data_IF_903169432114
#
_entry.id   IF_903169432114
#
_cell.length_a   1.000
_cell.length_b   1.000
_cell.length_c   1.000
_cell.angle_alpha   90.00
_cell.angle_beta   90.00
_cell.angle_gamma   90.00
#
_symmetry.space_group_name_H-M   'P 1'
#
loop_
_entity.id
_entity.type
_entity.pdbx_description
1 polymer ?
#
# COMPACT_ATOMS: atom_id res chain seq x y z
N UNK A 1 4.98 -27.23 -15.22
CA UNK A 1 4.62 -27.87 -13.70
C UNK A 1 6.00 -26.84 -13.35
N UNK A 2 7.33 -28.18 -13.70
CA UNK A 2 8.30 -27.75 -12.84
C UNK A 2 9.08 -26.00 -13.11
N UNK A 3 8.94 -25.44 -14.29
CA UNK A 3 8.91 -23.98 -14.32
C UNK A 3 8.47 -23.53 -13.80
N UNK A 4 7.39 -23.38 -13.45
CA UNK A 4 5.89 -22.28 -12.94
C UNK A 4 6.35 -22.63 -11.11
N UNK A 5 6.82 -24.00 -11.15
CA UNK A 5 7.16 -23.74 -9.35
C UNK A 5 8.52 -23.30 -9.42
N UNK A 6 9.53 -22.97 -10.25
CA UNK A 6 10.80 -22.18 -10.24
C UNK A 6 10.10 -20.63 -9.80
N UNK A 7 9.20 -20.03 -10.89
CA UNK A 7 8.89 -18.98 -11.32
C UNK A 7 8.24 -18.79 -9.70
N UNK A 8 7.71 -18.83 -9.07
CA UNK A 8 6.86 -18.84 -7.73
C UNK A 8 7.98 -18.53 -6.66
N UNK A 9 9.47 -19.57 -6.62
CA UNK A 9 9.93 -20.01 -5.57
C UNK A 9 10.87 -18.69 -6.03
N UNK A 10 11.29 -18.80 -7.32
CA UNK A 10 12.34 -16.81 -7.59
C UNK A 10 11.76 -16.10 -7.48
N UNK A 11 10.28 -15.90 -7.85
CA UNK A 11 9.29 -15.03 -7.34
C UNK A 11 9.41 -14.43 -6.16
N UNK A 12 9.33 -15.37 -5.00
CA UNK A 12 8.77 -15.10 -3.50
C UNK A 12 10.71 -14.31 -3.11
N UNK A 13 11.71 -15.48 -3.50
CA UNK A 13 12.88 -14.76 -3.37
C UNK A 13 13.32 -13.63 -3.80
N UNK A 14 13.19 -12.77 -4.57
CA UNK A 14 12.98 -12.09 -5.54
C UNK A 14 12.24 -10.68 -4.36
N UNK A 15 11.10 -10.83 -4.34
CA UNK A 15 10.27 -9.88 -3.56
C UNK A 15 10.68 -9.67 -2.17
N UNK A 16 11.14 -11.05 -1.91
CA UNK A 16 11.88 -10.71 0.30
C UNK A 16 12.88 -10.07 0.03
N UNK A 17 14.09 -10.19 -0.81
CA UNK A 17 15.71 -9.39 -1.31
C UNK A 17 14.75 -8.13 -1.74
N UNK A 18 13.75 -7.78 -2.60
CA UNK A 18 14.12 -6.48 -2.75
C UNK A 18 13.46 -5.68 -2.09
N UNK A 19 12.42 -6.46 -0.89
CA UNK A 19 11.57 -5.58 0.52
C UNK A 19 12.99 -5.17 1.12
N UNK A 20 13.47 -6.10 1.13
CA UNK A 20 14.71 -5.43 2.12
C UNK A 20 15.66 -4.90 2.12
N UNK A 21 16.10 -5.04 0.85
CA UNK A 21 16.82 -3.58 -0.15
C UNK A 21 16.26 -2.24 -0.12
N UNK A 22 14.50 -2.50 -0.55
CA UNK A 22 13.89 -1.15 -0.48
C UNK A 22 14.18 -0.27 1.07
N UNK A 23 14.23 -1.28 1.59
CA UNK A 23 13.98 -0.90 3.65
C UNK A 23 15.15 0.12 3.57
N UNK A 24 15.95 -1.04 3.78
CA UNK A 24 17.90 -0.30 3.72
C UNK A 24 18.04 1.18 3.60
N UNK A 25 17.35 0.95 1.56
CA UNK A 25 17.64 2.55 1.21
C UNK A 25 16.88 3.77 1.77
N UNK A 26 15.51 3.30 1.94
CA UNK A 26 14.36 4.19 2.45
C UNK A 26 15.16 4.34 4.02
N UNK A 27 15.02 3.94 4.88
CA UNK A 27 15.79 4.46 5.91
C UNK A 27 17.11 4.96 5.82
N UNK A 28 17.89 4.67 4.97
CA UNK A 28 19.21 5.52 4.88
C UNK A 28 18.84 6.92 4.00
N UNK A 29 17.53 6.83 3.37
CA UNK A 29 17.31 8.41 2.76
C UNK A 29 16.99 9.22 4.35
N UNK A 30 15.60 8.47 5.16
CA UNK A 30 15.04 9.02 5.57
C UNK A 30 16.19 9.63 6.85
N UNK A 31 17.11 8.58 7.27
CA UNK A 31 17.82 9.31 8.23
C UNK A 31 19.11 10.84 7.94
N UNK A 32 19.31 10.11 6.28
CA UNK A 32 20.22 11.32 5.81
C UNK A 32 19.18 12.99 5.39
N UNK A 33 17.87 12.99 5.20
CA UNK A 33 17.13 13.86 5.23
C UNK A 33 16.75 14.39 6.43
N UNK A 34 16.89 13.84 7.53
CA UNK A 34 16.57 14.23 9.00
C UNK A 34 15.21 14.02 8.75
N UNK A 35 13.98 13.27 8.29
CA UNK A 35 12.93 12.74 8.17
C UNK A 35 12.22 11.66 8.88
N UNK A 36 11.10 11.28 9.16
CA UNK A 36 10.50 11.07 10.56
C UNK A 36 10.52 9.69 9.30
N UNK A 37 10.57 8.25 9.56
CA UNK A 37 10.80 7.28 8.33
C UNK A 37 9.24 7.28 7.86
N UNK A 38 8.11 7.28 8.69
CA UNK A 38 6.85 7.45 7.80
C UNK A 38 6.60 8.15 7.10
N UNK A 39 7.39 9.31 6.83
CA UNK A 39 7.31 9.97 5.80
C UNK A 39 7.52 9.33 4.10
N UNK A 40 9.07 8.96 4.44
CA UNK A 40 9.62 8.20 3.36
C UNK A 40 8.36 7.15 2.97
N UNK A 41 7.74 6.31 4.25
CA UNK A 41 7.30 5.15 3.45
C UNK A 41 5.92 5.79 2.76
N UNK A 42 5.17 7.25 3.63
CA UNK A 42 3.90 7.62 2.81
C UNK A 42 4.13 8.21 1.95
N UNK A 43 5.48 8.54 1.10
CA UNK A 43 5.85 8.83 0.05
C UNK A 43 6.55 7.82 -1.41
N UNK A 44 7.68 7.84 -1.19
CA UNK A 44 8.55 7.26 -1.63
C UNK A 44 8.53 5.89 -1.68
N UNK A 45 8.25 5.25 -0.51
CA UNK A 45 7.82 3.72 -1.13
C UNK A 45 6.84 3.36 -1.30
N UNK A 46 5.62 3.83 -0.60
CA UNK A 46 4.05 3.72 -1.21
C UNK A 46 4.25 3.87 -2.66
N UNK A 47 4.18 5.03 -3.59
CA UNK A 47 4.13 5.44 -4.91
C UNK A 47 4.95 4.44 -5.26
N UNK A 48 6.22 3.64 -5.18
CA UNK A 48 7.21 2.67 -5.81
C UNK A 48 6.38 1.59 -5.82
N UNK A 49 5.73 0.85 -4.75
CA UNK A 49 5.14 0.01 -4.52
C UNK A 49 3.91 -0.33 -4.99
N UNK A 50 2.82 1.03 -5.20
CA UNK A 50 1.67 0.78 -6.12
C UNK A 50 2.05 1.01 -7.47
N UNK A 51 3.27 1.25 -7.91
CA UNK A 51 3.08 1.23 -9.45
C UNK A 51 2.42 0.17 -10.30
N UNK A 52 2.45 -1.02 -9.88
CA UNK A 52 1.71 -2.08 -10.51
C UNK A 52 0.43 -1.54 -10.72
N UNK A 53 -0.50 -1.47 -10.03
CA UNK A 53 -1.68 -1.07 -8.85
C UNK A 53 -1.77 -0.03 -9.66
N UNK A 54 -0.93 1.04 -10.63
CA UNK A 54 -1.33 2.12 -11.15
C UNK A 54 -1.46 1.80 -12.76
N UNK A 55 -0.30 0.90 -13.30
CA UNK A 55 -0.28 0.27 -14.60
C UNK A 55 -1.32 -0.07 -15.07
N UNK A 56 -2.31 -1.14 -13.31
CA UNK A 56 -3.16 -2.43 -13.81
C UNK A 56 -4.61 -1.44 -14.13
N UNK A 57 -4.89 -0.33 -12.63
CA UNK A 57 -6.09 0.58 -13.49
C UNK A 57 -6.41 1.06 -14.27
N UNK A 58 -4.78 1.95 -14.62
CA UNK A 58 -4.86 2.81 -15.59
C UNK A 58 -4.94 2.25 -17.13
N UNK A 59 -4.55 1.33 -17.45
CA UNK A 59 -4.43 0.49 -19.01
C UNK A 59 -6.20 -0.38 -18.92
N UNK A 60 -6.68 -0.79 -17.29
CA UNK A 60 -8.23 -0.81 -17.40
C UNK A 60 -8.72 -0.19 -17.83
N UNK A 61 -8.86 0.89 -17.49
CA UNK A 61 -9.82 2.06 -18.00
C UNK A 61 -9.60 2.94 -19.36
N UNK A 62 -8.17 2.64 -19.63
CA UNK A 62 -7.77 3.07 -21.50
C UNK A 62 -8.75 1.93 -22.05
N UNK A 63 -8.51 0.70 -21.56
CA UNK A 63 -9.63 -0.79 -22.39
C UNK A 63 -11.20 -0.45 -21.79
N UNK A 64 -11.87 0.66 -20.96
CA UNK A 64 -12.99 1.41 -20.90
C UNK A 64 -13.56 -0.71 -20.26
N UNK A 65 -12.75 -1.08 -19.76
CA UNK A 65 -12.87 -2.25 -18.07
C UNK A 65 -12.64 -1.04 -16.96
N UNK A 66 -13.69 -0.36 -16.73
CA UNK A 66 -14.10 0.83 -15.62
C UNK A 66 -13.89 -0.12 -14.04
N UNK A 67 -14.56 -1.22 -13.92
CA UNK A 67 -15.14 -2.04 -12.93
C UNK A 67 -13.48 -2.60 -12.41
N UNK A 68 -12.90 -2.65 -14.04
CA UNK A 68 -11.54 -3.69 -13.11
C UNK A 68 -10.77 -2.47 -12.43
N UNK A 69 -10.62 -0.93 -13.39
CA UNK A 69 -9.79 -0.02 -12.64
C UNK A 69 -10.13 0.25 -11.45
N UNK A 70 -11.09 0.49 -11.10
CA UNK A 70 -11.80 0.80 -9.48
C UNK A 70 -11.67 -0.28 -8.53
N UNK A 71 -12.14 -1.22 -9.09
CA UNK A 71 -12.12 -2.94 -8.06
C UNK A 71 -10.50 -2.99 -8.04
N UNK A 72 -9.38 -2.84 -8.82
CA UNK A 72 -8.41 -2.93 -8.19
C UNK A 72 -7.57 -1.51 -7.54
N UNK A 73 -8.01 -0.75 -6.87
CA UNK A 73 -7.63 0.01 -6.12
C UNK A 73 -8.42 -0.04 -4.68
N UNK A 74 -9.61 -0.08 -4.54
CA UNK A 74 -10.61 -0.59 -3.37
C UNK A 74 -10.25 -1.33 -3.32
N UNK A 75 -10.23 -2.53 -3.71
CA UNK A 75 -9.45 -4.18 -3.42
C UNK A 75 -8.17 -4.08 -2.77
N UNK A 76 -7.27 -3.41 -3.39
CA UNK A 76 -5.78 -3.33 -2.65
C UNK A 76 -5.62 -2.36 -2.22
N UNK A 77 -7.03 -1.14 -1.89
CA UNK A 77 -6.80 -0.40 0.03
C UNK A 77 -7.19 -1.22 1.31
N UNK A 78 -8.39 -1.63 0.51
CA UNK A 78 -8.81 -2.98 1.96
C UNK A 78 -8.01 -3.96 2.54
N UNK A 79 -7.26 -4.58 1.46
CA UNK A 79 -5.90 -5.64 1.50
C UNK A 79 -4.61 -4.94 2.28
N UNK A 80 -4.36 -3.59 1.81
CA UNK A 80 -3.28 -2.75 2.53
C UNK A 80 -3.90 -2.30 4.05
N UNK A 81 -4.87 -2.00 4.61
CA UNK A 81 -5.73 -1.86 5.13
C UNK A 81 -5.43 -2.72 6.29
N UNK A 82 -6.32 -3.93 5.87
CA UNK A 82 -6.60 -5.01 6.89
C UNK A 82 -5.53 -6.29 6.57
N UNK A 83 -5.02 -6.96 5.42
CA UNK A 83 -3.74 -7.61 5.64
C UNK A 83 -2.61 -7.09 5.68
N UNK A 84 -2.09 -6.40 4.96
CA UNK A 84 -0.82 -6.12 5.55
C UNK A 84 -0.84 -5.33 6.76
N UNK A 85 -1.40 -4.25 6.95
CA UNK A 85 -0.97 -3.60 8.56
C UNK A 85 -1.47 -5.20 9.92
N UNK A 86 -2.35 -5.97 9.31
CA UNK A 86 -2.26 -6.75 10.24
C UNK A 86 -1.46 -8.05 9.83
N UNK A 87 -1.17 -8.08 8.95
CA UNK A 87 0.20 -9.38 8.87
C UNK A 87 1.51 -8.90 9.34
N UNK A 88 1.73 -7.21 9.47
CA UNK A 88 2.82 -7.04 9.77
C UNK A 88 2.55 -6.41 11.48
N UNK A 89 1.63 -6.22 12.05
CA UNK A 89 1.86 -6.13 13.00
C UNK A 89 1.77 -7.56 14.23
N UNK A 90 1.02 -8.89 13.56
CA UNK A 90 1.41 -10.29 13.47
C UNK A 90 2.96 -10.30 13.92
N UNK A 91 3.58 -10.04 12.78
CA UNK A 91 5.21 -10.43 12.74
C UNK A 91 5.93 -9.78 13.60
N UNK A 92 5.48 -7.98 13.96
CA UNK A 92 6.05 -7.53 15.10
C UNK A 92 5.27 -6.17 15.08
N UNK A 93 4.72 -6.06 16.51
CA UNK A 93 3.57 -5.12 17.23
C UNK A 93 4.75 -3.55 16.87
N UNK A 94 3.46 -2.80 15.79
CA UNK A 94 4.31 -1.49 14.90
C UNK A 94 3.94 -0.15 15.76
N UNK A 95 4.69 0.34 16.34
CA UNK A 95 4.59 1.76 16.96
C UNK A 95 3.93 2.62 15.85
N UNK A 96 3.00 3.60 15.72
CA UNK A 96 2.42 4.29 15.25
C UNK A 96 2.64 5.98 15.71
N UNK A 97 3.38 6.94 15.34
CA UNK A 97 3.29 8.39 15.43
C UNK A 97 2.22 8.88 15.52
N UNK A 98 2.09 9.96 17.27
CA UNK A 98 0.71 10.89 17.46
C UNK A 98 0.60 11.07 16.00
N UNK A 99 1.17 12.15 15.88
CA UNK A 99 0.92 12.33 14.36
C UNK A 99 0.10 12.19 13.32
N UNK A 100 0.78 10.57 12.69
CA UNK A 100 0.24 9.99 11.87
C UNK A 100 -1.42 9.45 12.51
N UNK A 101 -1.77 9.33 13.74
CA UNK A 101 -2.78 8.71 14.30
C UNK A 101 -3.55 10.20 14.21
N UNK A 102 -3.23 11.23 14.44
CA UNK A 102 -4.34 12.38 14.11
C UNK A 102 -4.67 13.25 12.90
N UNK A 103 -3.48 13.11 11.53
CA UNK A 103 -3.20 13.47 10.62
C UNK A 103 -3.23 12.52 9.35
N UNK A 104 -2.75 11.73 9.28
CA UNK A 104 -2.47 10.69 7.75
C UNK A 104 -3.85 9.98 8.01
N UNK A 105 -3.86 9.47 9.11
CA UNK A 105 -5.08 8.34 9.12
C UNK A 105 -6.32 8.72 8.81
N UNK A 106 -7.20 9.81 9.57
CA UNK A 106 -8.46 11.08 9.25
C UNK A 106 -8.02 11.13 8.28
N UNK A 107 -6.48 11.66 7.45
CA UNK A 107 -6.85 12.17 5.96
C UNK A 107 -7.11 11.13 4.98
N UNK A 108 -6.52 9.99 5.00
CA UNK A 108 -6.97 8.82 4.29
C UNK A 108 -8.20 8.14 4.53
N UNK A 109 -9.15 8.53 5.49
CA UNK A 109 -10.18 7.77 5.93
C UNK A 109 -10.85 8.97 4.78
N UNK A 110 -10.67 10.59 5.15
CA UNK A 110 -11.56 11.24 4.71
C UNK A 110 -11.66 11.26 3.23
N UNK A 111 -10.28 10.73 2.38
CA UNK A 111 -10.22 10.34 1.10
C UNK A 111 -11.24 8.76 0.69
N UNK A 112 -11.21 8.17 1.40
CA UNK A 112 -11.77 6.99 1.35
C UNK A 112 -13.26 7.25 1.29
N UNK A 113 -14.05 7.70 2.18
CA UNK A 113 -15.31 8.51 2.42
C UNK A 113 -15.74 9.63 1.47
N UNK A 114 -14.91 10.16 0.82
CA UNK A 114 -14.74 11.21 -0.30
C UNK A 114 -15.28 10.03 -1.81
N UNK A 115 -14.32 8.99 -1.57
CA UNK A 115 -14.54 7.90 -3.20
C UNK A 115 -16.15 7.28 -3.36
N UNK A 116 -16.43 7.28 -2.05
CA UNK A 116 -17.77 6.46 -1.61
C UNK A 116 -18.64 7.36 -2.04
N UNK A 117 -18.49 8.33 -1.30
CA UNK A 117 -19.29 9.81 -2.16
C UNK A 117 -19.64 9.91 -3.16
N UNK A 118 -18.48 10.18 -3.82
CA UNK A 118 -18.63 10.11 -5.48
C UNK A 118 -18.65 9.08 -6.52
N UNK A 119 -18.92 8.14 -5.88
CA UNK A 119 -19.05 6.53 -6.52
C UNK A 119 -20.86 6.42 -6.11
N UNK A 120 -21.28 7.08 -5.31
CA UNK A 120 -23.11 6.78 -5.12
C UNK A 120 -23.67 7.43 -6.42
N UNK A 121 -23.68 8.20 -7.14
CA UNK A 121 -24.12 8.17 -8.46
C UNK A 121 -23.42 6.84 -9.69
N UNK A 122 -22.69 6.17 -9.31
CA UNK A 122 -22.30 4.64 -10.25
C UNK A 122 -21.35 5.85 -11.46
N UNK A 123 -20.91 7.08 -10.98
CA UNK A 123 -19.36 7.33 -11.84
C UNK A 123 -18.12 7.68 -11.35
N UNK A 124 -17.40 8.21 -11.99
CA UNK A 124 -16.22 9.16 -11.39
C UNK A 124 -15.82 9.64 -12.66
N UNK A 125 -16.70 11.04 -12.35
CA UNK A 125 -16.64 11.92 -13.48
C UNK A 125 -14.68 12.85 -13.27
N UNK A 126 -14.46 13.53 -14.46
CA UNK A 126 -13.50 13.98 -14.89
C UNK A 126 -13.23 15.09 -13.79
N UNK A 127 -14.64 15.67 -13.07
CA UNK A 127 -14.14 16.77 -11.77
C UNK A 127 -14.08 15.99 -10.49
N UNK A 128 -14.71 14.49 -10.43
CA UNK A 128 -14.35 13.98 -8.97
C UNK A 128 -12.53 13.48 -9.18
N UNK A 129 -11.72 12.98 -10.45
CA UNK A 129 -10.85 12.93 -10.40
C UNK A 129 -10.00 13.82 -10.18
N UNK A 130 -10.59 15.43 -10.53
CA UNK A 130 -9.85 16.48 -10.21
C UNK A 130 -9.67 16.86 -9.15
N UNK A 131 -10.96 16.84 -8.76
CA UNK A 131 -10.87 16.89 -6.77
C UNK A 131 -9.76 15.96 -6.16
N UNK A 132 -10.01 14.50 -6.05
CA UNK A 132 -8.69 13.49 -5.90
C UNK A 132 -7.70 13.90 -6.26
N UNK A 133 -7.29 14.22 -7.06
CA UNK A 133 -5.54 14.70 -7.75
C UNK A 133 -5.18 15.51 -6.69
N UNK A 134 -6.31 16.93 -6.77
CA UNK A 134 -5.80 17.92 -6.01
C UNK A 134 -5.72 18.39 -4.32
N UNK A 135 -6.72 16.82 -4.04
CA UNK A 135 -6.41 16.37 -2.49
C UNK A 135 -4.77 15.61 -2.23
N UNK A 136 -4.51 15.38 -3.50
CA UNK A 136 -3.48 13.94 -3.13
C UNK A 136 -2.32 15.17 -3.14
N UNK A 137 -1.82 16.33 -3.81
CA UNK A 137 -1.34 17.55 -3.71
C UNK A 137 -1.13 18.44 -2.80
N UNK A 138 -2.32 18.40 -1.70
CA UNK A 138 -2.85 18.76 -0.49
C UNK A 138 -1.50 17.83 0.06
N UNK A 139 -1.99 16.75 0.08
CA UNK A 139 -1.58 15.43 1.12
C UNK A 139 -0.22 15.96 0.94
N UNK A 140 0.48 15.73 -0.01
CA UNK A 140 1.82 16.19 -0.17
C UNK A 140 2.55 17.44 0.36
N UNK A 141 2.02 18.29 0.72
CA UNK A 141 1.97 19.35 0.90
C UNK A 141 2.38 19.18 1.90
N UNK A 142 1.13 18.77 2.95
CA UNK A 142 0.69 18.85 4.27
C UNK A 142 2.13 17.79 5.16
N UNK A 143 2.14 16.42 4.51
CA UNK A 143 3.43 15.49 4.70
C UNK A 143 4.77 15.91 4.81
N UNK A 144 5.23 16.70 3.69
CA UNK A 144 6.40 17.62 3.56
C UNK A 144 6.88 18.41 4.36
N UNK A 145 5.54 19.53 4.38
CA UNK A 145 5.84 20.87 5.61
C UNK A 145 6.07 20.06 6.80
N UNK A 146 5.19 19.06 7.34
CA UNK A 146 5.03 18.36 8.20
C UNK A 146 6.40 17.62 8.85
N UNK A 147 6.83 16.62 7.95
CA UNK A 147 8.51 16.34 8.26
C UNK A 147 9.18 17.17 8.64
N UNK A 148 9.16 18.51 7.71
CA UNK A 148 10.17 19.73 8.10
C UNK A 148 10.43 20.06 9.62
N UNK A 149 9.08 20.26 9.80
CA UNK A 149 9.26 20.72 11.40
C UNK A 149 9.18 19.78 12.11
N UNK A 150 8.92 18.63 12.00
CA UNK A 150 9.59 17.23 12.80
C UNK A 150 10.75 17.30 12.61
N UNK A 151 11.92 17.33 11.80
CA UNK A 151 12.92 17.12 11.51
C UNK A 151 13.91 18.14 12.41
N UNK A 152 13.35 19.33 12.16
CA UNK A 152 14.08 20.25 13.56
C UNK A 152 14.02 20.27 14.93
N UNK A 153 12.71 19.79 15.15
CA UNK A 153 12.59 18.87 16.58
C UNK A 153 13.52 17.78 17.38
N UNK A 154 13.74 16.89 15.42
CA UNK A 154 14.38 15.69 16.38
C UNK A 154 16.25 15.98 16.57
N UNK A 155 16.48 17.17 15.84
CA UNK A 155 18.07 17.40 16.28
C UNK A 155 18.19 17.43 17.16
N UNK A 156 17.39 17.66 18.34
CA UNK A 156 17.98 17.97 19.61
C UNK A 156 17.88 16.49 20.53
N UNK A 157 17.45 15.91 19.62
CA UNK A 157 17.52 14.15 20.34
C UNK A 157 18.07 12.91 19.56
N UNK A 158 19.21 13.21 18.89
CA UNK A 158 19.91 12.43 18.05
C UNK A 158 21.16 12.17 18.58
N UNK A 159 21.31 12.43 19.35
CA UNK A 159 23.25 11.78 20.14
C UNK A 159 22.84 10.77 20.34
N UNK A 160 23.87 9.60 19.58
CA UNK A 160 23.53 8.66 20.29
C UNK A 160 23.44 7.49 18.54
N UNK A 161 24.83 7.05 18.50
CA UNK A 161 25.15 5.53 17.92
C UNK A 161 25.08 5.46 16.46
N UNK A 162 26.51 5.69 16.46
CA UNK A 162 27.29 6.03 15.14
C UNK A 162 27.30 4.26 14.59
N UNK A 163 26.44 4.21 13.54
CA UNK A 163 26.50 3.40 12.13
C UNK A 163 26.98 4.81 11.17
N UNK A 164 27.84 4.29 10.41
CA UNK A 164 28.06 5.09 9.06
C UNK A 164 27.24 5.22 8.23
N UNK A 165 26.63 6.41 8.30
CA UNK A 165 25.37 6.62 7.04
C UNK A 165 25.64 5.90 5.47
N UNK A 166 24.61 4.94 5.16
CA UNK A 166 24.71 4.72 3.70
C UNK A 166 24.95 6.05 2.78
N UNK A 167 25.98 5.97 1.86
CA UNK A 167 26.20 6.89 0.74
C UNK A 167 25.05 7.06 -0.05
N UNK A 168 24.31 8.33 -0.09
CA UNK A 168 23.37 8.93 -0.93
C UNK A 168 23.05 8.30 -1.90
N UNK A 169 23.75 7.83 -3.14
CA UNK A 169 23.98 7.41 -4.31
C UNK A 169 23.44 6.33 -4.11
N UNK A 170 23.89 5.15 -2.84
CA UNK A 170 24.02 3.82 -3.04
C UNK A 170 22.47 3.09 -2.47
N UNK A 171 22.03 4.62 -1.56
CA UNK A 171 20.52 4.59 -0.72
C UNK A 171 20.00 4.66 -2.12
N UNK A 172 19.64 5.51 -2.77
CA UNK A 172 18.83 5.40 -4.28
C UNK A 172 19.20 4.19 -5.07
N UNK A 173 20.19 3.61 -4.90
CA UNK A 173 20.17 2.60 -5.97
C UNK A 173 20.02 1.58 -4.98
N UNK A 174 19.58 1.36 -3.65
CA UNK A 174 18.90 0.12 -3.08
C UNK A 174 17.45 0.47 -3.24
N UNK A 175 16.89 1.49 -3.43
CA UNK A 175 15.76 1.94 -3.80
C UNK A 175 14.98 1.06 -4.66
N UNK A 176 15.77 1.69 -5.68
CA UNK A 176 15.36 1.06 -7.31
C UNK A 176 15.65 -0.01 -7.43
N UNK A 177 16.52 -0.64 -7.12
CA UNK A 177 16.99 -2.21 -7.64
C UNK A 177 15.96 -2.86 -6.50
N UNK A 178 15.70 -2.25 -5.25
CA UNK A 178 14.73 -3.19 -4.40
C UNK A 178 12.72 -3.04 -5.33
N UNK A 179 12.72 -1.68 -5.58
CA UNK A 179 11.46 -1.81 -6.65
C UNK A 179 11.46 -2.47 -7.71
N UNK A 180 12.69 -2.82 -8.10
CA UNK A 180 12.84 -3.69 -9.74
C UNK A 180 12.57 -4.96 -9.50
N UNK A 181 13.32 -5.59 -8.54
CA UNK A 181 12.83 -6.87 -7.79
C UNK A 181 11.47 -7.12 -7.26
N UNK A 182 10.66 -5.91 -6.46
CA UNK A 182 9.52 -6.13 -6.06
C UNK A 182 8.83 -6.52 -6.92
N UNK A 183 8.79 -5.62 -8.08
CA UNK A 183 7.54 -5.80 -9.59
C UNK A 183 7.76 -6.98 -10.24
N UNK A 184 9.25 -7.30 -10.30
CA UNK A 184 9.55 -8.34 -11.39
C UNK A 184 9.23 -9.53 -10.56
N UNK A 185 9.74 -10.19 -9.57
CA UNK A 185 9.31 -10.90 -8.56
C UNK A 185 7.67 -11.28 -7.97
N UNK A 186 7.10 -10.22 -8.32
CA UNK A 186 5.72 -10.26 -8.26
C UNK A 186 4.88 -10.97 -9.74
N UNK A 187 5.57 -10.29 -10.19
CA UNK A 187 4.81 -10.93 -11.89
C UNK A 187 5.71 -12.35 -12.40
N UNK A 188 6.47 -12.27 -11.43
CA UNK A 188 7.21 -14.18 -11.70
C UNK A 188 6.15 -15.18 -11.05
N UNK A 189 5.60 -14.40 -9.31
CA UNK A 189 4.91 -15.44 -8.61
C UNK A 189 3.50 -15.14 -9.47
N UNK A 190 3.36 -14.29 -9.32
CA UNK A 190 1.84 -14.16 -10.07
C UNK A 190 1.65 -15.31 -11.06
N UNK A 191 2.44 -15.11 -12.36
CA UNK A 191 2.80 -15.74 -13.54
C UNK A 191 2.88 -17.38 -13.20
N UNK A 192 3.77 -17.96 -12.66
CA UNK A 192 4.15 -19.32 -11.75
C UNK A 192 2.96 -19.55 -11.19
N UNK A 193 2.09 -18.64 -9.76
CA UNK A 193 1.48 -19.29 -9.44
C UNK A 193 -0.22 -19.62 -10.32
N UNK A 194 -0.37 -19.06 -10.74
CA UNK A 194 -1.53 -18.65 -11.62
C UNK A 194 -1.67 -20.16 -12.82
N UNK A 195 -0.42 -20.61 -13.35
CA UNK A 195 -0.39 -21.25 -14.32
C UNK A 195 -0.27 -23.10 -13.31
N UNK A 196 0.36 -23.24 -12.34
CA UNK A 196 0.00 -24.24 -11.75
C UNK A 196 -1.41 -24.19 -11.00
N UNK A 197 -1.91 -23.08 -10.86
CA UNK A 197 -3.78 -23.10 -10.07
C UNK A 197 -4.76 -23.59 -11.26
N UNK A 198 -3.99 -23.44 -12.42
CA UNK A 198 -5.14 -23.45 -13.67
C UNK A 198 -5.06 -24.91 -13.90
N UNK A 199 -3.18 -25.70 -13.84
CA UNK A 199 -3.57 -26.66 -14.05
C UNK A 199 -3.64 -27.79 -13.38
N UNK A 200 -3.88 -27.00 -11.66
CA UNK A 200 -4.52 -27.94 -10.80
C UNK A 200 -6.43 -27.86 -10.58
N UNK A 201 -7.02 -26.96 -11.98
CA UNK A 201 -8.41 -27.08 -11.89
C UNK A 201 -8.98 -25.84 -11.77
N UNK A 202 -7.92 -25.22 -10.41
CA UNK A 202 -9.38 -23.43 -9.91
C UNK A 202 -9.55 -23.03 -11.09
N UNK A 203 -10.31 -22.45 -10.90
CA UNK A 203 -11.60 -21.33 -11.86
C UNK A 203 -10.22 -20.60 -11.98
N UNK A 204 -10.94 -19.76 -13.40
CA UNK A 204 -10.22 -17.95 -13.25
C UNK A 204 -10.37 -17.66 -12.92
N UNK A 205 -12.06 -17.40 -12.72
CA UNK A 205 -12.38 -15.80 -11.30
C UNK A 205 -11.44 -16.23 -9.89
N UNK A 206 -11.26 -17.77 -9.54
CA UNK A 206 -10.50 -17.74 -8.35
C UNK A 206 -9.34 -17.21 -8.22
N UNK A 207 -8.71 -17.70 -9.16
CA UNK A 207 -7.44 -16.90 -9.82
C UNK A 207 -7.48 -15.63 -9.76
N UNK A 208 -7.97 -14.85 -10.45
CA UNK A 208 -8.16 -13.70 -10.85
C UNK A 208 -8.23 -12.46 -9.42
N UNK A 209 -9.25 -13.26 -8.75
CA UNK A 209 -9.86 -12.86 -7.11
C UNK A 209 -8.91 -13.13 -5.97
N UNK A 210 -7.84 -13.68 -6.30
CA UNK A 210 -7.04 -14.30 -5.25
C UNK A 210 -5.42 -13.84 -5.65
N UNK A 211 -5.10 -15.01 -6.87
CA UNK A 211 -3.77 -14.76 -7.04
C UNK A 211 -3.04 -13.35 -7.98
N UNK A 212 -3.97 -13.15 -9.08
CA UNK A 212 -3.69 -12.05 -9.45
C UNK A 212 -4.13 -10.21 -8.58
N UNK A 213 -5.14 -10.65 -7.99
CA UNK A 213 -5.20 -9.31 -7.40
C UNK A 213 -4.61 -9.32 -5.99
N UNK A 214 -3.66 -10.22 -5.12
CA UNK A 214 -3.11 -10.09 -4.04
C UNK A 214 -1.36 -10.24 -4.65
N UNK A 215 -1.32 -10.20 -5.91
CA UNK A 215 -0.09 -10.07 -6.68
C UNK A 215 0.76 -9.18 -7.18
N UNK A 216 -0.76 -7.72 -7.11
CA UNK A 216 -0.36 -6.71 -7.25
C UNK A 216 0.01 -5.55 -6.17
N UNK A 217 -0.60 -6.22 -4.87
CA UNK A 217 -0.58 -5.64 -3.77
C UNK A 217 1.20 -6.57 -2.66
N UNK A 218 1.57 -7.35 -3.35
CA UNK A 218 2.60 -8.30 -3.02
C UNK A 218 3.79 -7.33 -2.60
N UNK A 219 3.94 -6.69 -3.48
CA UNK A 219 5.35 -5.15 -3.08
C UNK A 219 5.16 -4.90 -1.75
N UNK A 220 3.87 -4.52 -1.80
CA UNK A 220 3.50 -3.95 -0.55
C UNK A 220 3.76 -4.47 0.77
N UNK A 221 2.86 -5.59 0.41
CA UNK A 221 3.00 -6.51 1.66
C UNK A 221 4.59 -6.91 1.89
N UNK A 222 5.09 -7.26 1.35
CA UNK A 222 6.88 -7.82 1.40
C UNK A 222 7.56 -6.66 2.24
N UNK A 223 7.06 -5.43 1.67
CA UNK A 223 7.82 -4.24 1.94
C UNK A 223 7.31 -3.89 3.33
N UNK A 224 6.22 -3.72 3.64
CA UNK A 224 5.92 -3.62 5.30
C UNK A 224 5.59 -4.62 6.25
N UNK A 225 5.93 -6.02 5.91
CA UNK A 225 6.26 -7.05 6.37
C UNK A 225 7.72 -6.83 7.14
N UNK A 226 8.97 -7.14 5.84
CA UNK A 226 10.37 -6.85 6.36
C UNK A 226 10.85 -5.72 7.03
N UNK A 227 9.89 -4.43 6.85
CA UNK A 227 10.35 -3.13 7.27
C UNK A 227 9.68 -3.22 8.94
N UNK A 228 8.23 -3.89 9.55
CA UNK A 228 7.91 -4.42 10.65
C UNK A 228 8.85 -4.86 11.64
N UNK A 229 9.44 -6.36 10.58
CA UNK A 229 10.39 -7.22 11.11
C UNK A 229 11.60 -6.86 11.42
N UNK A 230 12.37 -5.59 10.93
CA UNK A 230 13.48 -4.81 11.44
C UNK A 230 12.78 -3.85 12.31
N UNK A 231 11.96 -3.21 12.98
CA UNK A 231 11.87 -2.66 13.79
C UNK A 231 11.47 -1.10 12.85
N UNK A 232 11.78 -1.08 11.93
CA UNK A 232 11.37 0.26 11.03
C UNK A 232 9.43 0.42 10.51
N UNK A 233 8.75 0.71 11.97
CA UNK A 233 7.03 0.77 12.34
C UNK A 233 6.82 1.92 10.84
N UNK A 234 7.68 2.75 11.25
CA UNK A 234 7.01 3.92 10.32
C UNK A 234 7.22 3.48 9.10
N UNK A 235 7.88 2.90 8.16
CA UNK A 235 7.84 2.85 6.81
C UNK A 235 6.86 1.69 6.55
N UNK A 236 6.40 1.13 7.56
CA UNK A 236 5.69 -0.60 7.49
C UNK A 236 4.27 0.24 6.97
N UNK A 237 4.09 0.91 8.55
CA UNK A 237 2.37 1.60 8.66
C UNK A 237 2.82 2.81 7.18
N UNK A 238 3.75 3.44 7.21
CA UNK A 238 3.57 4.50 6.32
C UNK A 238 3.44 4.31 4.50
N UNK A 239 3.82 2.72 4.09
CA UNK A 239 3.68 2.24 3.01
C UNK A 239 2.37 1.60 3.01
N UNK A 240 1.76 0.87 3.39
CA UNK A 240 0.21 0.35 3.76
C UNK A 240 -0.47 1.96 3.46
N UNK A 241 -0.41 2.92 4.63
CA UNK A 241 -1.29 4.38 4.38
C UNK A 241 -0.93 4.99 3.29
N UNK A 242 -0.01 5.53 2.57
CA UNK A 242 0.76 5.82 1.73
C UNK A 242 0.10 5.33 0.65
N UNK A 243 0.57 3.76 0.26
CA UNK A 243 -0.56 3.54 -1.16
C UNK A 243 -1.91 3.07 -1.16
N UNK A 244 -2.84 3.32 0.43
CA UNK A 244 -4.42 3.65 -0.07
C UNK A 244 -4.50 5.17 -0.09
N UNK A 245 -3.51 6.08 0.39
CA UNK A 245 -3.86 7.92 -0.67
C UNK A 245 -3.37 7.84 -1.96
N UNK A 246 -2.37 7.22 -1.94
CA UNK A 246 -1.61 7.20 -3.57
C UNK A 246 -2.82 6.18 -4.89
N UNK A 247 -3.25 5.37 -4.46
CA UNK A 247 -4.00 4.70 -4.91
C UNK A 247 -5.59 5.12 -5.05
N UNK A 248 -6.37 6.09 -4.20
CA UNK A 248 -7.29 6.50 -4.37
C UNK A 248 -7.05 8.09 -4.87
N UNK A 249 -5.97 9.04 -4.52
CA UNK A 249 -6.21 10.11 -4.68
C UNK A 249 -5.24 10.16 -6.22
N UNK A 250 -4.16 9.34 -6.29
CA UNK A 250 -3.39 9.69 -7.11
C UNK A 250 -3.69 8.50 -8.54
N UNK A 251 -4.24 7.80 -8.22
CA UNK A 251 -4.35 6.80 -9.48
C UNK A 251 -6.20 7.11 -10.00
N UNK A 252 -6.88 6.94 -9.26
CA UNK A 252 -7.91 7.20 -9.71
C UNK A 252 -7.77 9.04 -9.93
N UNK A 253 -7.22 9.69 -9.27
CA UNK A 253 -7.65 11.21 -10.26
C UNK A 253 -6.29 11.40 -11.52
N UNK A 254 -5.44 10.63 -11.70
CA UNK A 254 -5.05 10.44 -12.93
C UNK A 254 -5.70 9.78 -14.12
N UNK A 255 -6.08 8.56 -13.68
CA UNK A 255 -7.08 7.71 -14.69
C UNK A 255 -8.31 8.65 -14.85
N UNK A 256 -8.91 9.19 -14.05
CA UNK A 256 -10.16 9.51 -14.02
C UNK A 256 -10.42 10.68 -14.44
N UNK A 257 -9.44 11.99 -14.53
CA UNK A 257 -9.11 12.56 -15.63
C UNK A 257 -9.08 12.96 -16.69
N UNK A 258 -8.58 11.46 -17.30
CA UNK A 258 -7.99 11.28 -18.71
C UNK A 258 -9.52 10.58 -18.90
N UNK A 259 -9.72 9.45 -18.23
CA UNK A 259 -11.32 8.35 -19.13
C UNK A 259 -12.05 8.19 -17.85
N UNK A 260 -13.22 9.10 -17.83
CA UNK A 260 -14.13 8.89 -16.67
C UNK A 260 -14.60 7.68 -16.62
N UNK A 261 -15.16 7.22 -15.69
CA UNK A 261 -15.38 5.88 -15.25
C UNK A 261 -16.56 5.46 -15.01
N UNK A 262 -17.63 4.43 -15.34
CA UNK A 262 -19.07 3.94 -14.88
C UNK A 262 -18.56 3.07 -14.04
N UNK A 263 -19.47 2.95 -13.14
CA UNK A 263 -19.66 1.48 -12.49
C UNK A 263 -20.91 1.00 -12.36
N UNK A 264 -20.29 -0.63 -12.50
CA UNK A 264 -21.63 -1.39 -12.35
C UNK A 264 -21.53 -2.53 -11.76
N UNK A 265 -19.97 -2.91 -11.52
CA UNK A 265 -19.42 -4.37 -10.45
C UNK A 265 -19.22 -3.68 -9.00
N UNK A 266 -18.79 -2.37 -8.97
CA UNK A 266 -18.78 -2.05 -7.77
C UNK A 266 -19.79 -2.17 -6.55
N UNK A 267 -19.99 -2.33 -5.80
CA UNK A 267 -20.83 -2.19 -4.88
C UNK A 267 -20.94 -1.24 -3.66
N UNK A 268 -21.61 -0.89 -2.94
CA UNK A 268 -21.80 -0.14 -1.54
C UNK A 268 -21.11 -0.86 -0.82
N UNK A 269 -21.33 -2.67 -0.58
CA UNK A 269 -20.33 -3.19 0.66
C UNK A 269 -18.84 -3.08 -0.10
N UNK A 270 -18.67 -2.78 -1.01
CA UNK A 270 -17.42 -2.76 -1.36
C UNK A 270 -16.87 -1.35 -0.94
N UNK A 271 -17.26 -0.17 -1.06
CA UNK A 271 -16.97 0.69 -1.00
C UNK A 271 -16.96 1.30 0.55
N UNK A 272 -18.29 0.63 1.41
CA UNK A 272 -17.98 1.01 2.91
C UNK A 272 -17.22 0.47 3.32
N UNK A 273 -16.96 -1.27 2.88
CA UNK A 273 -15.49 -2.00 3.44
C UNK A 273 -14.27 -1.42 3.73
N UNK A 274 -14.06 -0.51 2.22
CA UNK A 274 -13.01 0.50 2.46
C UNK A 274 -12.66 1.38 3.01
N UNK A 275 -13.84 2.04 3.65
CA UNK A 275 -13.94 3.01 4.63
C UNK A 275 -14.02 2.30 5.83
N UNK A 276 -14.44 1.49 6.07
CA UNK A 276 -14.18 0.52 7.41
C UNK A 276 -13.06 -0.01 7.79
N UNK A 277 -12.44 -0.56 6.89
CA UNK A 277 -11.11 -1.42 7.07
C UNK A 277 -9.85 0.03 7.51
N UNK A 278 -10.20 1.49 6.95
CA UNK A 278 -9.46 2.16 7.57
C UNK A 278 -9.73 2.98 8.40
N UNK A 279 -10.70 3.27 9.39
CA UNK A 279 -11.60 3.36 10.39
C UNK A 279 -11.39 2.22 11.39
N UNK A 280 -11.52 0.89 11.29
CA UNK A 280 -10.59 0.20 12.58
C UNK A 280 -9.22 0.16 12.57
N UNK A 281 -8.62 0.50 11.63
CA UNK A 281 -6.68 0.86 11.58
C UNK A 281 -6.65 2.01 12.35
N UNK A 282 -7.63 3.11 12.49
CA UNK A 282 -7.45 4.30 13.05
C UNK A 282 -8.32 4.12 14.61
N UNK A 283 -8.95 3.24 14.78
CA UNK A 283 -9.57 2.98 16.24
C UNK A 283 -8.37 2.53 16.88
N UNK A 284 -7.54 1.00 16.22
CA UNK A 284 -6.46 0.49 16.87
C UNK A 284 -5.23 1.11 17.20
N UNK A 285 -5.18 2.18 16.19
CA UNK A 285 -4.05 3.25 16.64
C UNK A 285 -3.80 4.37 17.81
N UNK A 286 -5.15 4.33 18.75
CA UNK A 286 -5.91 5.33 19.67
C UNK A 286 -4.84 4.24 20.93
N UNK A 287 -4.86 2.50 20.62
CA UNK A 287 -4.40 1.80 21.59
C UNK A 287 -3.18 2.21 22.20
N UNK A 288 -2.32 3.02 22.72
CA UNK A 288 -1.00 3.28 23.22
C UNK A 288 -0.27 3.84 22.14
N UNK A 289 -1.32 4.29 20.85
CA UNK A 289 -0.03 4.24 19.65
C UNK A 289 0.75 3.58 19.39
N UNK A 290 0.02 2.02 19.08
CA UNK A 290 0.29 0.82 18.72
C UNK A 290 -0.56 -0.09 17.97
N UNK A 291 -0.43 -0.99 17.14
CA UNK A 291 -0.77 -1.82 17.00
C UNK A 291 -0.25 -3.14 17.26
N UNK A 292 -0.78 -3.75 18.40
CA UNK A 292 -0.68 -5.28 18.81
C UNK A 292 -0.72 -6.24 18.17
N UNK A 293 0.07 -7.37 18.21
CA UNK A 293 -0.47 -8.79 17.55
C UNK A 293 -2.00 -9.21 17.54
N UNK A 294 -2.86 -8.81 18.51
CA UNK A 294 -3.81 -9.42 18.34
C UNK A 294 -4.92 -8.68 17.71
N UNK A 295 -5.15 -7.07 17.53
CA UNK A 295 -5.34 -6.36 16.89
C UNK A 295 -4.92 -6.58 15.43
N UNK A 296 -3.45 -7.15 15.10
CA UNK A 296 -3.67 -7.45 13.63
C UNK A 296 -4.07 -8.48 13.25
N UNK A 297 -4.24 -9.82 14.33
CA UNK A 297 -4.72 -10.82 13.81
C UNK A 297 -6.42 -10.58 13.93
N UNK A 298 -7.12 -9.46 14.38
CA UNK A 298 -8.45 -9.52 14.38
C UNK A 298 -8.55 -8.41 13.14
N UNK A 299 -7.31 -7.47 12.22
CA UNK A 299 -7.61 -7.03 10.89
C UNK A 299 -7.47 -8.27 10.18
N UNK A 300 -6.60 -9.13 10.69
CA UNK A 300 -6.54 -10.26 9.34
C UNK A 300 -7.80 -10.98 9.25
N UNK A 301 -8.34 -11.38 10.64
CA UNK A 301 -9.65 -11.57 10.41
C UNK A 301 -10.70 -11.62 9.59
N UNK A 302 -10.73 -10.31 10.11
CA UNK A 302 -12.34 -8.92 9.09
C UNK A 302 -11.52 -9.13 7.57
N UNK A 303 -10.76 -9.56 7.49
CA UNK A 303 -9.74 -9.77 6.34
C UNK A 303 -10.48 -10.56 5.31
N UNK A 304 -10.06 -12.23 6.03
CA UNK A 304 -10.11 -13.58 5.49
C UNK A 304 -12.12 -13.31 5.56
N UNK A 305 -12.83 -13.06 6.67
CA UNK A 305 -14.77 -12.89 6.16
C UNK A 305 -14.61 -12.13 5.18
N UNK A 306 -13.89 -10.87 5.19
CA UNK A 306 -14.78 -10.18 3.82
C UNK A 306 -14.15 -10.69 2.35
N UNK A 307 -12.74 -11.57 2.39
CA UNK A 307 -12.74 -12.20 1.29
C UNK A 307 -13.71 -13.52 1.01
N UNK A 308 -14.21 -14.11 1.96
CA UNK A 308 -15.28 -15.66 2.05
C UNK A 308 -16.68 -14.76 1.68
N UNK A 309 -17.05 -13.48 2.25
CA UNK A 309 -18.08 -12.90 1.78
C UNK A 309 -18.47 -12.42 -0.09
N UNK A 310 -17.36 -12.26 -0.58
CA UNK A 310 -17.05 -11.82 -1.98
C UNK A 310 -17.44 -13.55 -2.99
N UNK A 311 -16.75 -14.76 -2.13
CA UNK A 311 -17.03 -16.30 -2.58
C UNK A 311 -18.40 -16.64 -2.88
#
# INVERSE_FOLDING_TARGET
MLLNILFIVVGIALVLWGADRLTDGAVAVAEKMKMPQIVIGLTIVAMGTSMPEFCVSFISALKGTSDLAVGNIVGSNIFNALLIVGVSALVAPMTIMETTVRKDIPFALVASALLLIMCLDGNISRIDAGILFVMFLIFMYMTLKGAKKQGADAEEAIEGEGKKPMATWLSVVWILVGLICLIGGSNLFVEGATAVATNLGVSEAVIGLTIVAGGTSLPELATSVVSARKGNSGIAIGNALGSNVFNILTILGITGMITPMTLKGITYIDLSMLVISIMIVWLFSFTKYKIERWEGAVLTAVFIGYIYSLL
#
